data_IF_791146244898
#
_entry.id   IF_791146244898
#
_cell.length_a   1.000
_cell.length_b   1.000
_cell.length_c   1.000
_cell.angle_alpha   90.00
_cell.angle_beta   90.00
_cell.angle_gamma   90.00
#
_symmetry.space_group_name_H-M   'P 1'
#
loop_
_entity.id
_entity.type
_entity.pdbx_description
1 polymer ?
#
# COMPACT_ATOMS: atom_id res chain seq x y z
N UNK A 1 -11.09 -37.55 -30.58
CA UNK A 1 -11.23 -36.39 -31.30
C UNK A 1 -11.26 -35.33 -30.34
N UNK A 2 -12.79 -34.98 -30.68
CA UNK A 2 -13.70 -33.50 -30.23
C UNK A 2 -13.38 -33.47 -28.54
N UNK A 3 -14.25 -34.20 -28.20
CA UNK A 3 -14.48 -34.57 -26.81
C UNK A 3 -13.21 -34.46 -25.73
N UNK A 4 -12.13 -35.25 -26.60
CA UNK A 4 -10.93 -35.13 -25.97
C UNK A 4 -9.98 -33.55 -25.46
N UNK A 5 -10.53 -32.87 -26.93
CA UNK A 5 -9.95 -31.55 -26.48
C UNK A 5 -10.74 -30.54 -25.82
N UNK A 6 -12.05 -30.71 -25.88
CA UNK A 6 -12.95 -29.93 -24.94
C UNK A 6 -12.78 -30.57 -23.53
N UNK A 7 -12.52 -31.77 -22.85
CA UNK A 7 -12.12 -32.16 -21.70
C UNK A 7 -10.36 -31.09 -21.69
N UNK A 8 -9.60 -31.15 -21.86
CA UNK A 8 -8.48 -30.87 -22.16
C UNK A 8 -8.29 -29.51 -21.98
N UNK A 9 -9.25 -28.69 -22.77
CA UNK A 9 -9.37 -27.13 -22.42
C UNK A 9 -10.28 -26.70 -20.92
N UNK A 10 -11.46 -27.53 -20.64
CA UNK A 10 -11.99 -26.84 -19.44
C UNK A 10 -10.99 -27.55 -18.24
N UNK A 11 -10.00 -28.71 -18.26
CA UNK A 11 -8.68 -28.57 -17.31
C UNK A 11 -7.70 -27.31 -17.10
N UNK A 12 -7.07 -26.61 -18.45
CA UNK A 12 -6.43 -25.76 -18.47
C UNK A 12 -7.05 -24.60 -17.83
N UNK A 13 -8.67 -24.84 -17.97
CA UNK A 13 -9.57 -23.33 -17.14
C UNK A 13 -9.61 -23.44 -16.02
N UNK A 14 -9.91 -24.71 -15.49
CA UNK A 14 -9.89 -25.25 -14.31
C UNK A 14 -8.97 -24.65 -13.47
N UNK A 15 -7.58 -25.17 -14.27
CA UNK A 15 -6.15 -24.63 -13.29
C UNK A 15 -6.05 -23.69 -13.34
N UNK A 16 -5.91 -22.74 -14.30
CA UNK A 16 -6.29 -21.28 -14.20
C UNK A 16 -6.91 -20.48 -13.64
N UNK A 17 -8.20 -20.94 -13.35
CA UNK A 17 -8.90 -20.37 -12.35
C UNK A 17 -8.16 -20.66 -11.09
N UNK A 18 -7.96 -21.80 -10.48
CA UNK A 18 -7.87 -22.17 -9.34
C UNK A 18 -6.31 -21.50 -8.89
N UNK A 19 -5.47 -21.18 -9.63
CA UNK A 19 -4.15 -20.66 -9.72
C UNK A 19 -4.10 -19.19 -9.28
N UNK A 20 -5.26 -18.27 -10.49
CA UNK A 20 -5.52 -16.76 -9.70
C UNK A 20 -6.47 -17.39 -8.41
N UNK A 21 -7.44 -17.99 -8.18
CA UNK A 21 -7.83 -17.85 -6.38
C UNK A 21 -7.09 -18.22 -5.36
N UNK A 22 -5.63 -18.99 -5.53
CA UNK A 22 -4.69 -19.43 -5.07
C UNK A 22 -3.94 -17.97 -4.88
N UNK A 23 -3.56 -17.32 -5.85
CA UNK A 23 -2.71 -15.76 -6.13
C UNK A 23 -3.69 -15.19 -4.68
N UNK A 24 -5.31 -15.18 -4.95
CA UNK A 24 -5.50 -14.13 -4.55
C UNK A 24 -5.98 -13.63 -3.11
N UNK A 25 -5.57 -15.67 -2.67
CA UNK A 25 -5.69 -15.94 -1.34
C UNK A 25 -4.17 -15.76 -0.59
N UNK A 26 -3.67 -15.86 -1.35
CA UNK A 26 -2.35 -16.24 -0.19
C UNK A 26 -0.91 -14.88 -1.08
N UNK A 27 -1.47 -14.23 -2.07
CA UNK A 27 -0.72 -13.29 -2.64
C UNK A 27 0.15 -13.56 -3.54
N UNK A 28 1.08 -13.12 -3.86
CA UNK A 28 2.44 -13.67 -4.81
C UNK A 28 3.66 -13.76 -4.04
N UNK A 29 4.65 -14.97 -4.65
CA UNK A 29 5.21 -15.31 -4.38
C UNK A 29 6.40 -14.10 -3.81
N UNK A 30 6.60 -14.36 -2.27
CA UNK A 30 7.58 -13.64 -1.82
C UNK A 30 8.99 -13.58 -2.16
N UNK A 31 9.25 -12.40 -2.78
CA UNK A 31 10.46 -12.54 -3.24
C UNK A 31 11.98 -12.72 -2.24
N UNK A 32 13.43 -12.94 -2.25
CA UNK A 32 14.18 -12.46 -1.18
C UNK A 32 14.39 -11.31 -1.52
N UNK A 33 14.51 -10.64 -0.38
CA UNK A 33 14.99 -8.92 -0.39
C UNK A 33 16.41 -9.10 -1.02
N UNK A 34 17.21 -9.56 -0.79
CA UNK A 34 18.73 -9.59 -1.44
C UNK A 34 18.31 -9.42 -2.97
N UNK A 35 17.08 -10.58 -3.57
CA UNK A 35 17.34 -10.63 -4.70
C UNK A 35 16.06 -9.82 -5.66
N UNK A 36 15.47 -9.13 -4.79
CA UNK A 36 14.77 -7.53 -5.12
C UNK A 36 15.84 -6.87 -4.81
N UNK A 37 16.75 -6.36 -4.32
CA UNK A 37 17.26 -4.89 -4.47
C UNK A 37 18.31 -5.15 -5.64
N UNK A 38 19.20 -6.51 -5.74
CA UNK A 38 20.06 -6.43 -6.76
C UNK A 38 18.98 -6.12 -8.31
N UNK A 39 17.44 -6.69 -8.41
CA UNK A 39 16.92 -6.53 -9.79
C UNK A 39 16.61 -5.22 -9.90
N UNK A 40 16.40 -4.58 -8.67
CA UNK A 40 16.10 -2.81 -8.87
C UNK A 40 17.41 -2.31 -8.68
N UNK A 41 18.25 -2.75 -8.49
CA UNK A 41 20.03 -1.47 -8.70
C UNK A 41 20.46 -2.29 -10.26
N UNK A 42 19.78 -3.05 -10.92
CA UNK A 42 20.02 -3.78 -11.84
C UNK A 42 19.31 -2.95 -13.21
N UNK A 43 17.85 -1.96 -12.85
CA UNK A 43 16.92 -1.78 -13.74
C UNK A 43 17.65 0.20 -14.04
N UNK A 44 17.01 -0.29 -15.73
CA UNK A 44 17.50 0.72 -16.85
C UNK A 44 17.45 2.13 -16.21
N UNK A 45 16.25 2.38 -15.52
CA UNK A 45 16.06 4.08 -14.97
C UNK A 45 16.33 4.33 -13.38
N UNK A 46 17.25 3.14 -12.92
CA UNK A 46 17.70 3.91 -11.60
C UNK A 46 18.98 3.28 -11.69
N UNK A 47 19.68 2.63 -12.47
CA UNK A 47 21.37 2.41 -13.15
C UNK A 47 21.70 4.28 -13.49
N UNK A 48 20.54 5.03 -14.33
CA UNK A 48 20.71 6.02 -14.80
C UNK A 48 20.51 7.20 -13.72
N UNK A 49 19.69 6.76 -12.74
CA UNK A 49 19.38 8.01 -11.58
C UNK A 49 20.42 7.50 -10.69
N UNK A 50 21.68 6.42 -10.75
CA UNK A 50 22.54 6.35 -9.76
C UNK A 50 24.03 7.31 -10.36
N UNK A 51 24.22 6.76 -12.04
CA UNK A 51 24.88 7.50 -12.60
C UNK A 51 24.78 8.90 -12.68
N UNK A 52 23.72 9.66 -12.36
CA UNK A 52 23.74 11.48 -12.66
C UNK A 52 23.62 11.83 -11.40
N UNK A 53 23.65 11.06 -9.77
CA UNK A 53 23.94 11.17 -8.62
C UNK A 53 25.44 11.36 -9.07
N UNK A 54 26.20 10.11 -9.15
CA UNK A 54 28.06 10.02 -8.89
C UNK A 54 28.34 11.36 -9.45
N UNK A 55 27.60 11.92 -11.18
CA UNK A 55 28.55 12.88 -11.55
C UNK A 55 28.04 14.59 -10.92
N UNK A 56 26.55 14.51 -10.35
CA UNK A 56 26.07 15.19 -9.21
C UNK A 56 27.35 15.43 -8.27
N UNK A 57 27.59 14.40 -7.07
CA UNK A 57 28.09 14.41 -6.13
C UNK A 57 29.80 14.42 -6.33
N UNK A 58 30.34 14.26 -7.59
CA UNK A 58 31.46 14.01 -7.57
C UNK A 58 32.10 12.71 -7.18
N UNK A 59 31.13 10.98 -7.16
CA UNK A 59 31.39 10.06 -6.27
C UNK A 59 31.64 9.03 -7.51
N UNK A 60 32.40 7.87 -7.26
CA UNK A 60 32.15 6.77 -8.21
C UNK A 60 30.89 6.41 -7.95
N UNK A 61 30.13 5.64 -8.84
CA UNK A 61 29.45 5.19 -9.20
C UNK A 61 28.99 3.69 -8.82
N UNK A 62 30.20 3.29 -8.27
CA UNK A 62 30.10 2.19 -7.15
C UNK A 62 29.82 3.20 -5.81
N UNK A 63 30.35 3.93 -5.21
CA UNK A 63 29.57 4.82 -4.09
C UNK A 63 27.84 5.03 -4.43
N UNK A 64 27.75 5.86 -5.28
CA UNK A 64 26.27 6.18 -5.37
C UNK A 64 25.55 4.76 -5.79
N UNK A 65 25.72 3.87 -5.80
CA UNK A 65 24.85 2.49 -5.97
C UNK A 65 25.13 2.29 -4.19
N UNK A 66 26.01 2.52 -3.64
CA UNK A 66 25.92 2.13 -2.27
C UNK A 66 24.59 3.02 -1.27
N UNK A 67 24.59 4.48 -1.86
CA UNK A 67 23.75 5.12 -1.51
C UNK A 67 22.33 4.75 -2.03
N UNK A 68 22.02 4.47 -2.75
CA UNK A 68 20.92 3.87 -3.34
C UNK A 68 20.76 2.49 -2.47
N UNK A 69 21.56 1.79 -2.60
CA UNK A 69 20.86 0.98 -1.56
C UNK A 69 20.87 0.52 0.09
N UNK A 70 21.09 1.72 0.11
CA UNK A 70 21.09 2.09 2.09
C UNK A 70 19.12 2.66 1.82
N UNK A 71 19.23 3.57 0.55
CA UNK A 71 17.60 4.08 0.07
C UNK A 71 16.87 2.98 0.21
N UNK A 72 17.10 1.66 -0.26
CA UNK A 72 16.12 0.50 0.03
C UNK A 72 15.69 -0.40 1.00
N UNK A 73 16.98 -0.03 1.78
CA UNK A 73 16.95 -0.74 3.20
C UNK A 73 16.32 -0.12 3.59
N UNK A 74 16.22 1.58 3.21
CA UNK A 74 15.79 2.32 4.54
C UNK A 74 13.87 2.18 4.03
N UNK A 75 13.38 2.35 2.40
CA UNK A 75 12.43 2.01 1.96
C UNK A 75 11.45 1.15 1.87
N UNK A 76 12.22 -0.26 1.71
CA UNK A 76 11.79 -1.83 1.42
C UNK A 76 10.74 -2.41 2.45
N UNK A 77 9.87 -2.68 2.05
CA UNK A 77 8.86 -3.75 3.25
C UNK A 77 10.13 -4.48 3.47
N UNK A 78 10.04 -5.65 4.27
CA UNK A 78 10.63 -7.19 4.40
C UNK A 78 9.40 -7.68 5.14
N UNK A 79 8.41 -8.03 4.30
CA UNK A 79 6.85 -8.87 4.32
C UNK A 79 7.27 -10.06 4.93
N UNK A 80 6.88 -11.12 5.61
CA UNK A 80 6.66 -11.89 6.13
C UNK A 80 5.50 -12.78 6.38
N UNK A 81 5.18 -14.04 5.52
CA UNK A 81 3.96 -14.83 6.36
C UNK A 81 3.48 -15.02 7.90
N UNK A 82 4.98 -15.54 8.31
CA UNK A 82 4.79 -15.45 9.82
C UNK A 82 4.32 -14.26 10.94
N UNK A 83 4.82 -13.07 10.42
CA UNK A 83 4.58 -11.93 11.33
C UNK A 83 3.09 -11.92 11.00
N UNK A 84 2.60 -12.45 9.39
CA UNK A 84 1.06 -11.74 9.19
C UNK A 84 0.28 -12.73 10.00
N UNK A 85 0.71 -14.28 9.93
CA UNK A 85 -0.36 -15.27 11.24
C UNK A 85 -0.08 -14.47 12.89
N UNK A 86 1.03 -14.42 13.32
CA UNK A 86 1.23 -13.52 14.96
C UNK A 86 0.22 -12.75 14.81
N UNK A 87 0.26 -11.28 13.93
CA UNK A 87 -0.52 -10.90 13.82
C UNK A 87 -1.87 -10.76 13.99
N UNK A 88 -2.65 -11.65 12.81
CA UNK A 88 -3.94 -11.70 13.03
C UNK A 88 -4.44 -12.43 14.29
N UNK A 89 -3.42 -13.21 15.01
CA UNK A 89 -3.95 -13.66 16.30
C UNK A 89 -3.86 -12.65 17.26
N UNK A 90 -2.93 -11.61 17.28
CA UNK A 90 -3.19 -10.90 18.44
C UNK A 90 -4.26 -9.72 17.42
N UNK A 91 -4.19 -9.45 16.64
CA UNK A 91 -5.47 -8.09 16.58
C UNK A 91 -6.87 -8.44 16.71
N UNK A 92 -6.91 -10.04 16.29
CA UNK A 92 -8.29 -10.41 16.70
C UNK A 92 -8.38 -10.50 18.16
N UNK A 93 -7.76 -10.55 19.04
CA UNK A 93 -7.62 -10.62 20.30
C UNK A 93 -8.25 -9.19 20.91
N UNK A 94 -7.13 -8.33 20.13
CA UNK A 94 -7.74 -6.83 20.77
C UNK A 94 -8.41 -6.54 20.20
N UNK A 95 -8.82 -6.44 19.01
CA UNK A 95 -10.31 -6.21 18.35
C UNK A 95 -11.40 -6.75 19.33
N UNK A 96 -11.32 -7.78 19.77
CA UNK A 96 -12.27 -8.97 20.76
C UNK A 96 -12.70 -7.90 21.90
N UNK A 97 -11.37 -6.90 22.52
CA UNK A 97 -11.35 -6.70 23.79
C UNK A 97 -11.63 -4.90 23.51
N UNK A 98 -11.77 -4.13 22.63
CA UNK A 98 -11.94 -2.74 22.23
C UNK A 98 -13.39 -3.09 21.63
N UNK A 99 -13.52 -3.27 20.85
CA UNK A 99 -15.31 -3.73 19.64
C UNK A 99 -16.26 -4.10 20.17
N UNK A 100 -17.43 -4.19 19.84
CA UNK A 100 -18.05 -5.02 19.81
C UNK A 100 -18.49 -6.01 18.36
N UNK A 101 -17.84 -5.25 17.41
CA UNK A 101 -17.64 -6.00 15.72
C UNK A 101 -17.04 -5.10 15.31
N UNK A 102 -16.69 -5.99 14.17
CA UNK A 102 -16.27 -4.52 13.25
C UNK A 102 -17.50 -4.84 11.73
N UNK A 103 -17.83 -4.21 11.33
CA UNK A 103 -18.91 -4.47 10.24
C UNK A 103 -17.88 -4.15 9.11
N UNK A 104 -18.54 -4.79 8.12
CA UNK A 104 -17.56 -4.75 6.64
C UNK A 104 -18.58 -4.58 6.01
N UNK A 105 -18.37 -4.09 5.06
CA UNK A 105 -19.54 -3.21 3.72
C UNK A 105 -19.25 -3.78 2.25
N UNK A 106 -19.14 -4.33 1.40
CA UNK A 106 -18.97 -4.27 -0.27
C UNK A 106 -17.74 -5.11 -0.37
N UNK A 107 -17.19 -5.88 0.64
CA UNK A 107 -16.04 -7.24 0.46
C UNK A 107 -16.06 -7.82 -0.77
N UNK A 108 -17.08 -8.25 -1.00
CA UNK A 108 -17.45 -9.14 -2.33
C UNK A 108 -16.98 -9.13 -3.36
N UNK A 109 -16.65 -7.05 -3.68
CA UNK A 109 -16.12 -6.45 -4.91
C UNK A 109 -14.73 -7.09 -4.72
N UNK A 110 -14.20 -7.01 -3.63
CA UNK A 110 -12.51 -6.82 -3.32
C UNK A 110 -12.17 -8.14 -4.27
N UNK A 111 -12.74 -9.80 -3.26
CA UNK A 111 -12.56 -10.93 -4.04
C UNK A 111 -12.76 -10.92 -5.76
N UNK A 112 -13.41 -10.08 -6.08
CA UNK A 112 -14.50 -10.34 -7.41
C UNK A 112 -12.39 -9.68 -8.36
N UNK A 113 -12.37 -8.78 -8.17
CA UNK A 113 -11.12 -8.02 -8.55
C UNK A 113 -10.15 -8.78 -8.42
N UNK A 114 -9.88 -8.87 -7.37
CA UNK A 114 -8.51 -10.30 -7.28
C UNK A 114 -8.30 -11.36 -8.06
N UNK A 115 -9.80 -11.79 -7.99
CA UNK A 115 -10.08 -12.90 -9.55
C UNK A 115 -9.32 -12.93 -10.68
N UNK A 116 -9.98 -11.22 -10.87
CA UNK A 116 -9.77 -11.08 -12.32
C UNK A 116 -8.45 -10.58 -12.22
N UNK A 117 -7.59 -10.36 -11.61
CA UNK A 117 -6.36 -10.26 -11.80
C UNK A 117 -6.26 -8.79 -11.62
N UNK A 118 -7.05 -7.72 -11.23
CA UNK A 118 -7.15 -6.37 -11.03
C UNK A 118 -5.56 -6.08 -10.12
N UNK A 119 -5.03 -5.27 -10.05
CA UNK A 119 -3.86 -5.00 -9.19
C UNK A 119 -4.52 -3.73 -8.03
N UNK A 120 -4.75 -3.77 -6.76
CA UNK A 120 -5.44 -3.52 -5.78
C UNK A 120 -4.74 -2.09 -5.36
N UNK A 121 -5.07 -1.57 -5.51
CA UNK A 121 -4.55 0.13 -4.55
C UNK A 121 -6.04 0.11 -3.76
N UNK A 122 -5.55 0.22 -2.59
CA UNK A 122 -6.39 0.72 -0.76
C UNK A 122 -5.90 1.74 -0.37
N UNK A 123 -6.96 2.81 -0.87
CA UNK A 123 -7.16 4.56 -0.17
C UNK A 123 -8.07 4.76 0.44
N UNK A 124 -7.85 4.19 1.88
CA UNK A 124 -8.69 4.90 3.48
C UNK A 124 -8.24 6.87 3.46
N UNK A 125 -9.38 6.92 4.65
CA UNK A 125 -9.39 7.95 5.22
C UNK A 125 -8.63 7.61 6.16
N UNK A 126 -7.26 8.76 6.55
CA UNK A 126 -6.78 8.48 7.67
C UNK A 126 -7.19 9.27 8.72
N UNK A 127 -7.58 8.45 9.63
CA UNK A 127 -8.19 9.06 10.84
C UNK A 127 -7.37 9.10 11.76
N UNK A 128 -6.68 7.26 11.65
CA UNK A 128 -6.06 6.88 13.50
C UNK A 128 -5.30 6.05 13.15
N UNK A 129 -3.96 6.32 13.80
CA UNK A 129 -2.70 4.99 13.76
C UNK A 129 -3.61 3.65 13.69
N UNK A 130 -4.56 3.39 14.36
CA UNK A 130 -5.48 2.17 14.48
C UNK A 130 -5.68 1.87 12.93
N UNK A 131 -5.71 2.61 11.63
CA UNK A 131 -6.22 2.14 10.70
C UNK A 131 -5.13 1.80 9.59
N UNK A 132 -4.03 1.65 10.09
CA UNK A 132 -3.30 0.48 9.37
C UNK A 132 -2.90 -0.36 9.83
N UNK A 133 -3.59 -1.05 10.89
CA UNK A 133 -3.83 -2.33 11.73
C UNK A 133 -4.93 -2.75 11.04
N UNK A 134 -6.53 -2.27 11.24
CA UNK A 134 -7.50 -2.38 10.79
C UNK A 134 -7.71 -2.88 9.60
N UNK A 135 -7.34 -2.14 8.69
CA UNK A 135 -7.85 -2.28 7.18
C UNK A 135 -6.84 -3.59 6.60
N UNK A 136 -5.46 -3.99 7.11
CA UNK A 136 -4.78 -5.14 6.94
C UNK A 136 -5.17 -6.42 7.42
N UNK A 137 -5.74 -6.00 8.71
CA UNK A 137 -6.81 -7.21 9.61
C UNK A 137 -7.64 -7.84 8.47
N UNK A 138 -8.74 -6.58 7.97
CA UNK A 138 -10.20 -6.86 7.48
C UNK A 138 -9.24 -8.02 6.19
N UNK A 139 -8.70 -7.27 5.65
CA UNK A 139 -8.55 -7.52 4.19
C UNK A 139 -7.97 -9.20 4.26
N UNK A 140 -6.83 -9.42 5.36
CA UNK A 140 -6.83 -10.83 5.41
C UNK A 140 -8.09 -11.67 5.60
N UNK A 141 -8.91 -11.41 7.11
CA UNK A 141 -9.91 -11.98 7.18
C UNK A 141 -10.73 -12.28 5.95
N UNK A 142 -10.55 -11.34 4.78
CA UNK A 142 -11.48 -11.63 3.50
C UNK A 142 -11.17 -12.67 2.50
N UNK A 143 -9.87 -13.68 2.73
CA UNK A 143 -9.34 -14.20 2.33
C UNK A 143 -7.87 -13.75 1.32
N UNK A 144 -7.69 -12.55 1.05
CA UNK A 144 -6.84 -11.37 0.72
C UNK A 144 -5.13 -11.64 0.95
N UNK A 145 -4.43 -11.37 0.42
CA UNK A 145 -3.22 -10.99 0.87
C UNK A 145 -3.17 -9.83 1.40
N UNK A 146 -3.07 -9.24 2.47
CA UNK A 146 -2.57 -8.11 2.67
C UNK A 146 -1.88 -7.17 2.33
N UNK A 147 -2.35 -5.76 2.13
CA UNK A 147 -1.36 -5.13 0.95
C UNK A 147 0.18 -4.77 1.60
N UNK A 148 1.00 -4.05 0.66
CA UNK A 148 2.03 -3.33 0.87
C UNK A 148 1.47 -2.15 1.82
N UNK A 149 1.81 -1.43 2.59
CA UNK A 149 1.62 -0.32 3.42
C UNK A 149 2.50 0.77 3.12
N UNK A 150 2.32 1.88 2.61
CA UNK A 150 3.19 2.71 2.56
C UNK A 150 2.68 3.90 4.20
N UNK A 151 4.11 3.96 4.94
CA UNK A 151 3.80 4.45 6.20
C UNK A 151 5.06 5.67 6.06
N UNK A 152 4.69 6.67 7.00
CA UNK A 152 5.75 7.55 7.44
C UNK A 152 6.47 7.35 8.07
N UNK A 153 8.00 8.02 7.46
CA UNK A 153 9.58 7.42 7.59
C UNK A 153 9.19 7.43 9.57
N UNK A 154 8.25 8.52 10.26
CA UNK A 154 8.53 8.77 11.36
C UNK A 154 7.91 7.46 12.46
N UNK A 155 7.40 6.36 11.49
CA UNK A 155 6.91 5.08 12.41
C UNK A 155 7.71 4.54 12.22
N UNK A 156 8.87 4.82 11.37
CA UNK A 156 10.13 3.66 11.87
C UNK A 156 10.92 3.84 12.92
N UNK A 157 10.90 3.85 13.79
CA UNK A 157 11.29 3.84 15.42
C UNK A 157 11.51 2.21 15.79
N UNK A 158 12.66 1.68 16.69
CA UNK A 158 12.43 0.71 17.46
C UNK A 158 11.64 0.88 18.38
N UNK A 159 10.73 -0.84 19.19
CA UNK A 159 10.44 -1.50 18.36
C UNK A 159 9.56 -1.86 17.00
N UNK A 160 9.08 -0.49 16.86
CA UNK A 160 7.92 -0.64 15.92
C UNK A 160 8.16 -0.68 14.25
N UNK A 161 9.25 -0.24 13.95
CA UNK A 161 9.39 0.11 12.80
C UNK A 161 9.99 -1.37 12.09
N UNK A 162 10.61 -2.03 12.67
CA UNK A 162 11.03 -4.14 12.30
C UNK A 162 9.78 -4.73 12.13
N UNK A 163 8.40 -4.82 13.30
CA UNK A 163 7.45 -5.22 13.18
C UNK A 163 6.48 -4.74 12.38
N UNK A 164 6.31 -3.55 11.96
CA UNK A 164 5.79 -2.96 10.86
C UNK A 164 6.42 -3.52 9.61
N UNK A 165 7.45 -3.08 9.53
CA UNK A 165 8.13 -3.56 7.97
C UNK A 165 7.62 -5.26 7.69
N UNK A 166 8.07 -5.90 8.64
CA UNK A 166 7.71 -7.16 8.44
C UNK A 166 5.94 -7.71 8.20
N UNK A 167 5.11 -7.27 8.52
CA UNK A 167 3.95 -7.09 8.12
C UNK A 167 3.42 -6.10 6.68
N UNK A 168 4.47 -5.81 6.56
CA UNK A 168 4.44 -5.31 4.51
C UNK A 168 4.31 -3.67 4.69
N UNK A 169 4.75 -3.07 5.39
CA UNK A 169 5.03 -1.55 5.84
C UNK A 169 6.55 -1.43 4.84
N UNK A 170 6.17 -0.31 3.64
CA UNK A 170 7.42 0.59 3.45
C UNK A 170 7.48 2.11 3.56
N UNK A 171 8.39 2.23 4.17
CA UNK A 171 8.35 3.85 4.28
C UNK A 171 8.96 5.05 3.43
N UNK A 172 7.91 5.89 3.89
CA UNK A 172 8.17 6.84 2.86
C UNK A 172 8.41 8.72 3.75
N UNK A 173 9.70 8.95 2.96
CA UNK A 173 9.67 10.41 3.69
C UNK A 173 8.75 11.40 3.43
N UNK A 174 8.51 12.59 4.08
CA UNK A 174 7.74 13.49 3.93
C UNK A 174 7.87 14.60 2.91
N UNK A 175 9.14 14.64 2.80
CA UNK A 175 9.36 15.37 1.46
C UNK A 175 10.39 14.45 0.32
N UNK A 176 10.47 14.92 -0.73
CA UNK A 176 11.02 14.34 -2.21
C UNK A 176 11.97 15.00 -2.14
N UNK A 177 11.81 16.56 -1.90
CA UNK A 177 11.89 17.78 -2.73
C UNK A 177 13.80 17.57 -2.72
N UNK A 178 14.46 18.00 -3.45
CA UNK A 178 15.95 17.87 -3.26
C UNK A 178 16.47 16.89 -3.85
N UNK A 179 15.73 15.76 -3.43
CA UNK A 179 16.70 14.46 -3.39
C UNK A 179 16.64 13.65 -4.65
N UNK A 180 16.91 13.33 -5.74
CA UNK A 180 16.84 12.99 -6.99
C UNK A 180 16.49 11.55 -7.40
N UNK A 181 17.97 10.88 -6.65
CA UNK A 181 18.15 9.56 -6.26
C UNK A 181 17.11 8.77 -5.07
N UNK A 182 16.74 9.32 -4.51
CA UNK A 182 15.64 9.14 -3.32
C UNK A 182 14.52 8.55 -4.20
N UNK A 183 13.68 9.88 -5.10
CA UNK A 183 12.81 9.44 -5.95
C UNK A 183 12.21 8.94 -6.99
N UNK A 184 13.93 8.32 -7.42
CA UNK A 184 14.09 7.50 -8.33
C UNK A 184 13.90 5.71 -7.90
N UNK A 185 14.53 5.92 -6.40
CA UNK A 185 14.66 5.11 -5.81
C UNK A 185 12.98 4.40 -5.20
N UNK A 186 12.69 5.50 -4.74
CA UNK A 186 11.17 4.89 -4.27
C UNK A 186 10.52 4.85 -5.50
N UNK A 187 10.43 5.54 -6.84
CA UNK A 187 9.52 5.22 -7.80
C UNK A 187 9.90 3.72 -8.38
N UNK A 188 11.39 3.26 -8.36
CA UNK A 188 11.49 1.90 -9.16
C UNK A 188 10.75 1.08 -7.80
N UNK A 189 10.81 1.05 -6.80
CA UNK A 189 10.37 -0.23 -5.78
C UNK A 189 8.65 -0.13 -6.14
N UNK A 190 8.14 1.01 -5.88
CA UNK A 190 6.75 1.08 -6.29
C UNK A 190 6.11 0.37 -7.45
N UNK A 191 7.28 0.44 -8.73
CA UNK A 191 6.38 0.11 -10.05
C UNK A 191 7.07 -1.42 -9.65
N UNK A 192 7.80 -2.38 -9.32
CA UNK A 192 8.64 -3.50 -8.71
C UNK A 192 6.83 -4.11 -8.29
N UNK A 193 6.49 -3.29 -7.12
CA UNK A 193 5.82 -3.68 -6.16
C UNK A 193 4.57 -4.11 -6.83
N UNK A 194 3.65 -3.35 -8.03
CA UNK A 194 2.84 -3.67 -8.95
C UNK A 194 2.81 -4.63 -9.88
N UNK A 195 4.33 -4.78 -10.51
CA UNK A 195 4.65 -5.62 -11.69
C UNK A 195 5.02 -7.35 -10.96
N UNK A 196 4.65 -6.85 -9.75
CA UNK A 196 4.77 -8.37 -8.95
C UNK A 196 3.72 -8.67 -8.29
N UNK A 197 2.54 -8.01 -9.08
CA UNK A 197 1.25 -7.84 -8.46
C UNK A 197 0.87 -8.06 -6.69
N UNK A 198 1.71 -7.36 -6.25
CA UNK A 198 1.35 -7.17 -4.95
C UNK A 198 0.26 -5.86 -4.70
N UNK A 199 -0.93 -5.70 -3.94
CA UNK A 199 -1.76 -4.79 -3.06
C UNK A 199 -0.90 -4.01 -2.79
N UNK A 200 -0.96 -2.41 -2.30
CA UNK A 200 -0.94 -1.56 -1.98
C UNK A 200 -1.97 -0.09 -1.31
N UNK A 201 -1.49 0.04 -0.13
CA UNK A 201 -2.28 0.66 0.51
C UNK A 201 -1.77 2.13 0.91
N UNK A 202 -2.17 3.20 0.32
CA UNK A 202 -1.52 4.26 0.61
C UNK A 202 -2.79 5.35 0.94
N UNK A 203 -2.36 6.78 1.70
CA UNK A 203 -3.10 7.79 1.82
C UNK A 203 -3.34 8.75 0.54
N UNK A 204 -4.18 9.52 0.21
CA UNK A 204 -4.28 10.56 -0.57
C UNK A 204 -4.11 12.23 -0.25
N UNK A 205 -4.43 11.99 1.77
CA UNK A 205 -4.57 13.13 2.35
C UNK A 205 -3.35 13.96 2.64
N UNK A 206 -3.61 14.96 3.00
CA UNK A 206 -2.13 15.81 3.92
C UNK A 206 -1.85 15.60 5.45
N UNK A 207 -1.87 14.39 5.51
CA UNK A 207 -1.69 14.01 6.91
C UNK A 207 -3.11 13.95 8.30
N UNK A 208 -2.99 14.04 9.54
CA UNK A 208 -4.19 14.07 10.33
C UNK A 208 -4.84 15.55 10.48
N UNK A 209 -6.46 15.83 10.18
CA UNK A 209 -7.38 16.39 10.36
C UNK A 209 -7.36 16.57 12.09
N UNK A 210 -6.92 17.78 12.49
CA UNK A 210 -7.42 18.27 13.62
C UNK A 210 -8.95 18.15 14.29
N UNK A 211 -9.59 18.79 13.57
CA UNK A 211 -11.08 19.28 13.33
C UNK A 211 -12.03 17.57 12.86
N UNK A 212 -11.43 16.67 12.52
CA UNK A 212 -11.66 15.60 12.09
C UNK A 212 -12.21 15.46 10.59
N UNK A 213 -12.09 16.98 9.96
CA UNK A 213 -12.17 17.41 8.23
C UNK A 213 -11.75 16.92 7.56
N UNK A 214 -11.62 16.45 6.13
CA UNK A 214 -10.41 15.86 5.30
C UNK A 214 -9.79 16.87 4.98
N UNK A 215 -8.11 16.74 5.08
CA UNK A 215 -7.22 17.85 4.40
C UNK A 215 -7.12 17.74 2.91
N UNK A 216 -6.46 18.48 2.44
CA UNK A 216 -6.33 18.27 1.45
C UNK A 216 -5.49 17.59 0.57
N UNK A 217 -5.48 16.43 -0.33
CA UNK A 217 -5.21 15.18 -0.46
C UNK A 217 -3.79 15.32 -1.48
N UNK A 218 -3.00 14.61 -0.73
CA UNK A 218 -1.56 14.63 -1.16
C UNK A 218 -1.17 13.49 -2.41
N UNK A 219 -0.96 14.06 -3.38
CA UNK A 219 -1.14 13.61 -4.46
C UNK A 219 0.04 12.95 -5.40
N UNK A 220 0.95 12.59 -4.55
CA UNK A 220 2.24 12.54 -5.06
C UNK A 220 2.52 10.50 -5.13
N UNK A 221 2.03 10.08 -4.26
CA UNK A 221 1.24 8.55 -4.38
C UNK A 221 0.53 8.25 -5.71
N UNK A 222 -0.55 8.90 -5.69
CA UNK A 222 -1.23 8.61 -7.25
C UNK A 222 -0.48 9.20 -8.72
N UNK A 223 0.30 9.93 -8.20
CA UNK A 223 1.20 10.33 -9.76
C UNK A 223 2.08 9.26 -9.96
N UNK A 224 2.99 8.53 -8.75
CA UNK A 224 3.80 7.82 -9.11
C UNK A 224 2.95 6.54 -9.41
N UNK A 225 1.72 6.54 -8.69
CA UNK A 225 0.79 5.02 -9.52
C UNK A 225 0.48 5.02 -10.85
N UNK A 226 -0.06 6.60 -11.61
CA UNK A 226 0.15 6.47 -13.02
C UNK A 226 1.16 6.47 -13.77
N UNK A 227 2.33 7.16 -13.25
CA UNK A 227 3.44 6.86 -13.57
C UNK A 227 4.59 5.02 -13.96
N UNK A 228 3.94 4.67 -12.88
CA UNK A 228 4.24 3.21 -12.80
C UNK A 228 3.46 2.37 -14.08
N UNK A 229 2.22 3.02 -14.15
CA UNK A 229 1.26 2.47 -15.74
C UNK A 229 1.87 2.69 -16.59
N UNK A 230 2.41 4.02 -16.59
CA UNK A 230 2.96 4.12 -18.10
C UNK A 230 4.72 3.16 -18.58
N UNK A 231 4.81 2.84 -17.07
CA UNK A 231 6.30 1.75 -17.87
C UNK A 231 5.52 0.47 -18.03
N UNK A 232 4.17 0.14 -18.40
CA UNK A 232 4.14 -0.89 -19.00
C UNK A 232 3.20 -1.88 -18.05
N UNK A 233 2.57 -1.67 -17.07
CA UNK A 233 2.06 -2.76 -15.97
C UNK A 233 0.63 -3.43 -17.28
N UNK A 234 0.65 -4.65 -17.27
CA UNK A 234 -0.23 -5.24 -17.68
C UNK A 234 -1.50 -5.96 -16.98
N UNK A 235 -1.55 -5.63 -16.16
CA UNK A 235 -2.85 -6.02 -15.16
C UNK A 235 -3.77 -4.71 -14.82
N UNK A 236 -5.06 -4.70 -15.24
CA UNK A 236 -5.31 -3.07 -14.80
C UNK A 236 -5.49 -2.97 -13.15
N UNK A 237 -5.40 -1.92 -12.92
CA UNK A 237 -4.72 -1.46 -11.49
C UNK A 237 -5.72 -0.43 -11.42
N UNK A 238 -6.46 -0.88 -10.19
CA UNK A 238 -8.05 -0.44 -9.44
C UNK A 238 -7.66 0.47 -8.04
N UNK A 239 -8.06 1.61 -8.26
CA UNK A 239 -8.32 2.26 -6.92
C UNK A 239 -9.48 1.76 -6.18
N UNK A 240 -9.41 1.04 -4.86
CA UNK A 240 -10.83 0.70 -3.75
C UNK A 240 -10.59 1.75 -2.85
N UNK A 241 -11.25 3.02 -2.72
CA UNK A 241 -11.43 4.32 -1.54
C UNK A 241 -12.09 3.19 -0.36
N UNK A 242 -11.95 3.43 0.75
CA UNK A 242 -12.31 2.78 2.04
C UNK A 242 -12.51 4.04 3.09
N UNK A 243 -13.63 3.60 3.53
CA UNK A 243 -14.37 4.19 4.78
C UNK A 243 -13.44 3.73 6.02
N UNK A 244 -13.08 3.72 6.77
CA UNK A 244 -12.78 3.96 8.02
C UNK A 244 -13.44 4.65 8.92
N UNK A 245 -14.21 4.38 9.81
CA UNK A 245 -15.09 4.89 10.99
C UNK A 245 -15.28 3.89 12.42
N UNK A 246 -15.48 4.59 13.19
CA UNK A 246 -15.58 4.17 14.47
C UNK A 246 -17.21 4.63 15.34
N UNK A 247 -17.91 4.17 15.97
CA UNK A 247 -18.67 4.65 16.87
C UNK A 247 -18.13 5.33 18.08
N UNK A 248 -17.74 4.90 18.28
CA UNK A 248 -16.70 6.08 19.64
C UNK A 248 -15.50 6.08 18.86
N UNK A 249 -14.74 7.33 19.08
CA UNK A 249 -13.17 7.60 19.26
C UNK A 249 -12.15 7.32 20.39
N UNK A 250 -11.46 6.67 19.56
CA UNK A 250 -10.71 6.13 20.77
C UNK A 250 -9.18 6.99 20.79
N UNK A 251 -8.90 7.53 22.27
CA UNK A 251 -7.91 8.41 22.10
C UNK A 251 -6.48 7.45 22.26
N UNK A 252 -5.95 6.94 21.73
CA UNK A 252 -5.36 5.68 21.39
C UNK A 252 -4.12 6.73 20.77
N UNK A 253 -4.32 7.14 20.07
CA UNK A 253 -3.11 8.08 19.25
C UNK A 253 -2.74 9.12 20.54
N UNK A 254 -3.15 9.32 21.48
CA UNK A 254 -2.47 10.01 22.48
C UNK A 254 -1.10 9.33 23.66
N UNK A 255 -2.05 8.26 23.57
CA UNK A 255 -1.26 7.64 24.46
C UNK A 255 0.20 6.82 23.46
N UNK A 256 -0.09 6.14 22.14
CA UNK A 256 0.73 6.26 21.45
C UNK A 256 2.29 7.65 21.30
N UNK A 257 1.78 8.82 21.26
CA UNK A 257 2.35 9.55 21.05
C UNK A 257 3.64 9.81 22.56
N UNK A 258 2.83 9.65 23.71
CA UNK A 258 2.98 9.41 25.05
C UNK A 258 4.43 8.13 25.23
N UNK A 259 4.16 7.34 24.52
CA UNK A 259 5.20 6.39 24.46
C UNK A 259 6.45 6.70 24.15
N UNK A 260 6.00 7.01 22.86
CA UNK A 260 7.28 8.05 21.49
C UNK A 260 8.32 9.05 22.55
N UNK A 261 7.16 9.60 23.13
CA UNK A 261 8.09 11.05 24.05
C UNK A 261 8.41 10.54 25.28
N UNK A 262 8.66 9.39 26.16
CA UNK A 262 8.68 9.26 27.43
C UNK A 262 10.10 8.51 27.32
N UNK A 263 10.55 7.58 26.30
CA UNK A 263 12.49 7.27 26.44
C UNK A 263 11.98 6.09 27.30
N UNK A 264 10.92 5.62 27.94
CA UNK A 264 10.80 4.62 28.66
C UNK A 264 10.80 3.65 28.37
N UNK A 265 11.46 2.69 27.20
CA UNK A 265 10.89 1.69 26.46
C UNK A 265 10.20 0.10 26.85
N UNK A 266 10.79 -0.39 27.83
CA UNK A 266 10.49 -1.35 28.84
C UNK A 266 9.01 -1.40 29.89
N UNK A 267 8.49 0.01 30.35
CA UNK A 267 7.40 0.39 31.12
C UNK A 267 6.58 0.79 30.49
N UNK A 268 7.16 1.16 28.88
CA UNK A 268 5.89 1.37 27.40
C UNK A 268 5.07 0.08 27.08
N UNK A 269 5.74 -0.97 27.06
CA UNK A 269 5.33 -2.38 26.62
C UNK A 269 4.21 -2.85 28.06
N UNK A 270 5.04 -2.52 28.93
CA UNK A 270 3.89 -3.18 29.76
C UNK A 270 2.47 -2.05 30.54
N UNK A 271 2.90 -1.09 30.19
CA UNK A 271 1.79 -0.14 30.22
C UNK A 271 0.55 0.00 28.94
N UNK A 272 1.00 -0.41 27.80
CA UNK A 272 0.86 -0.97 26.63
C UNK A 272 -0.43 -1.94 27.12
N UNK A 273 -0.12 -3.06 27.76
CA UNK A 273 -0.88 -4.17 28.23
C UNK A 273 -1.75 -3.92 29.35
N UNK A 274 -1.89 -3.11 30.23
CA UNK A 274 -1.94 -2.33 31.07
C UNK A 274 -3.21 -1.53 30.66
N UNK A 275 -3.12 -0.83 29.48
CA UNK A 275 -3.90 0.20 29.25
C UNK A 275 -4.80 -0.47 28.20
N UNK A 276 -4.65 -1.52 27.48
CA UNK A 276 -5.49 -2.62 26.58
C UNK A 276 -6.65 -3.29 27.57
N UNK A 277 -6.01 -3.87 28.66
CA UNK A 277 -6.87 -4.43 30.07
C UNK A 277 -7.89 -3.59 30.53
N UNK A 278 -7.48 -2.52 30.67
CA UNK A 278 -8.70 -1.16 30.94
C UNK A 278 -9.52 -0.45 29.64
N UNK A 279 -9.31 -0.57 28.43
CA UNK A 279 -9.81 0.02 27.42
C UNK A 279 -11.57 -1.02 27.84
N UNK A 280 -12.22 0.37 27.65
CA UNK A 280 -14.09 -0.34 27.71
C UNK A 280 -14.06 -0.61 25.98
N UNK A 281 -15.44 -0.94 25.96
CA UNK A 281 -15.95 -1.44 24.24
C UNK A 281 -15.92 0.02 23.88
N UNK A 282 -15.93 0.00 22.96
CA UNK A 282 -16.18 1.37 22.17
C UNK A 282 -17.00 1.36 20.79
N UNK A 283 -17.82 0.06 20.96
CA UNK A 283 -18.88 0.10 19.74
C UNK A 283 -18.88 -0.80 18.66
N UNK A 284 -19.37 -0.28 17.58
CA UNK A 284 -18.78 -0.83 16.27
C UNK A 284 -17.69 0.20 16.00
N UNK A 285 -16.89 -0.53 14.61
CA UNK A 285 -15.89 -0.54 13.80
C UNK A 285 -16.40 -0.55 12.61
N UNK A 286 -16.61 0.16 11.64
CA UNK A 286 -17.10 0.40 10.51
C UNK A 286 -15.72 0.30 9.14
N UNK A 287 -15.68 -0.76 8.21
CA UNK A 287 -14.69 -1.07 6.81
C UNK A 287 -15.55 -0.83 5.86
N UNK A 288 -16.04 0.11 5.18
CA UNK A 288 -16.64 0.10 3.68
C UNK A 288 -15.73 0.48 2.69
N UNK A 289 -16.18 -0.65 1.98
CA UNK A 289 -15.27 -0.50 0.50
C UNK A 289 -16.38 0.28 -0.45
N UNK A 290 -15.59 1.54 -1.24
CA UNK A 290 -16.62 2.60 -2.10
C UNK A 290 -16.66 1.46 -3.43
N UNK A 291 -17.27 2.50 -3.82
CA UNK A 291 -16.52 1.72 -5.42
C UNK A 291 -15.44 1.97 -6.29
N UNK A 292 -15.14 0.92 -6.72
CA UNK A 292 -13.89 0.92 -7.07
C UNK A 292 -14.00 1.97 -8.98
N UNK A 293 -11.99 2.45 -8.60
CA UNK A 293 -11.70 3.26 -9.76
C UNK A 293 -11.01 2.69 -11.16
N UNK A 294 -11.14 1.78 -12.02
CA UNK A 294 -10.00 1.07 -12.72
C UNK A 294 -9.35 2.28 -14.06
N UNK A 295 -7.77 2.19 -13.35
CA UNK A 295 -7.36 3.72 -13.52
C UNK A 295 -7.02 3.55 -15.04
N UNK A 296 -7.36 2.36 -15.89
CA UNK A 296 -7.07 1.79 -17.25
C UNK A 296 -8.25 2.15 -17.95
N UNK A 297 -9.42 2.56 -17.31
CA UNK A 297 -10.75 2.67 -17.83
C UNK A 297 -10.81 4.32 -17.62
N UNK A 298 -10.53 4.81 -16.51
CA UNK A 298 -10.52 6.02 -16.30
C UNK A 298 -9.66 6.84 -17.33
N UNK A 299 -8.89 6.36 -17.29
CA UNK A 299 -7.46 6.90 -18.49
C UNK A 299 -8.18 7.08 -19.90
N UNK A 300 -8.75 5.47 -20.15
CA UNK A 300 -9.48 5.73 -21.17
C UNK A 300 -10.58 6.95 -21.58
N UNK A 301 -11.14 6.92 -20.65
CA UNK A 301 -12.03 8.47 -20.65
C UNK A 301 -11.91 9.24 -20.69
N UNK A 302 -10.70 9.82 -19.91
CA UNK A 302 -10.38 11.20 -19.66
C UNK A 302 -9.07 11.29 -20.64
N UNK A 303 -8.26 10.52 -20.85
CA UNK A 303 -6.82 11.17 -21.62
C UNK A 303 -6.99 9.80 -22.43
N UNK A 304 -7.57 9.88 -23.68
CA UNK A 304 -8.00 8.68 -24.95
C UNK A 304 -6.29 8.20 -25.16
N UNK A 305 -5.42 9.31 -25.28
CA UNK A 305 -4.44 9.04 -26.24
C UNK A 305 -2.85 8.57 -24.89
N UNK A 306 -3.53 8.21 -23.71
CA UNK A 306 -2.73 7.92 -22.50
C UNK A 306 -1.52 6.84 -23.09
N UNK A 307 -2.04 6.04 -23.63
CA UNK A 307 -0.91 4.48 -24.36
C UNK A 307 0.05 5.21 -24.95
N UNK A 308 0.59 6.82 -25.77
CA UNK A 308 0.81 7.34 -26.29
C UNK A 308 2.35 7.67 -25.68
N UNK A 309 2.01 7.68 -24.29
CA UNK A 309 3.00 7.76 -23.06
C UNK A 309 3.85 6.48 -22.47
N UNK A 310 3.45 5.54 -23.13
CA UNK A 310 4.23 4.45 -22.48
C UNK A 310 5.50 4.06 -22.74
N UNK A 311 6.30 4.05 -21.64
CA UNK A 311 7.81 3.79 -21.64
C UNK A 311 8.40 2.82 -20.48
N UNK A 312 8.71 1.66 -21.18
CA UNK A 312 9.34 0.35 -20.11
C UNK A 312 10.42 0.91 -19.36
N UNK A 313 11.42 1.95 -19.93
CA UNK A 313 12.55 1.93 -19.50
C UNK A 313 12.74 3.22 -19.19
N UNK A 314 12.10 4.19 -19.02
CA UNK A 314 12.08 5.40 -18.61
C UNK A 314 10.44 6.19 -17.87
N UNK A 315 11.20 6.99 -16.71
CA UNK A 315 9.65 7.50 -16.12
C UNK A 315 9.40 8.34 -16.92
N UNK A 316 7.67 9.10 -17.09
CA UNK A 316 7.00 9.50 -17.70
C UNK A 316 6.49 10.55 -16.98
N UNK A 317 6.46 11.78 -17.21
CA UNK A 317 6.01 13.28 -16.74
C UNK A 317 4.86 13.72 -18.03
N UNK A 318 3.93 13.39 -18.55
CA UNK A 318 3.17 13.78 -19.45
C UNK A 318 2.73 15.08 -18.94
N UNK A 319 1.86 16.12 -20.14
CA UNK A 319 1.45 17.43 -19.24
C UNK A 319 0.19 17.03 -18.74
N UNK A 320 -0.68 15.92 -18.92
CA UNK A 320 -1.80 15.54 -18.62
C UNK A 320 -1.57 15.00 -17.30
N UNK A 321 -0.38 14.79 -16.49
CA UNK A 321 -0.19 13.70 -15.39
C UNK A 321 -0.87 14.78 -14.02
N UNK A 322 -0.39 16.03 -13.74
CA UNK A 322 -0.93 16.17 -13.00
C UNK A 322 -2.23 16.77 -12.72
N UNK A 323 -2.55 17.40 -13.68
CA UNK A 323 -3.96 17.88 -13.64
C UNK A 323 -5.18 16.48 -13.73
N UNK A 324 -4.56 15.55 -14.43
CA UNK A 324 -5.69 13.91 -13.56
C UNK A 324 -5.49 13.77 -12.70
N UNK A 325 -4.31 13.68 -11.99
CA UNK A 325 -4.07 13.29 -10.74
C UNK A 325 -4.77 14.23 -9.78
N UNK A 326 -4.87 15.45 -9.94
CA UNK A 326 -5.85 16.21 -9.18
C UNK A 326 -7.26 16.04 -8.76
N UNK A 327 -7.86 15.59 -10.62
CA UNK A 327 -9.09 15.43 -10.12
C UNK A 327 -9.41 14.11 -9.83
N UNK A 328 -8.72 13.10 -10.09
CA UNK A 328 -8.71 11.51 -9.46
C UNK A 328 -8.78 11.64 -7.97
N UNK A 329 -7.88 12.28 -7.50
CA UNK A 329 -8.06 12.63 -5.84
C UNK A 329 -9.27 13.12 -5.24
N UNK A 330 -10.11 13.99 -6.30
CA UNK A 330 -10.95 14.70 -6.15
C UNK A 330 -12.24 13.39 -5.70
N UNK A 331 -12.63 12.45 -6.83
CA UNK A 331 -13.29 11.76 -7.24
C UNK A 331 -12.92 10.31 -6.15
N UNK A 332 -11.76 10.43 -5.62
CA UNK A 332 -11.60 9.09 -3.95
C UNK A 332 -12.03 9.35 -3.34
N UNK A 333 -11.88 11.00 -3.18
CA UNK A 333 -12.69 11.89 -1.59
C UNK A 333 -14.05 11.88 -1.78
N UNK A 334 -14.58 11.70 -2.35
CA UNK A 334 -16.15 12.07 -2.82
C UNK A 334 -16.35 10.64 -2.62
N UNK A 335 -15.63 9.33 -3.29
CA UNK A 335 -16.18 8.36 -3.16
C UNK A 335 -15.60 7.77 -1.61
N UNK A 336 -14.97 7.95 -0.58
CA UNK A 336 -14.64 7.78 0.54
C UNK A 336 -15.83 8.28 1.32
N UNK A 337 -16.20 9.39 0.94
CA UNK A 337 -17.06 10.27 1.93
C UNK A 337 -18.42 9.66 1.41
N UNK A 338 -19.24 9.29 0.05
CA UNK A 338 -20.00 8.52 -0.19
C UNK A 338 -20.19 7.05 0.54
N UNK A 339 -19.26 6.17 0.49
CA UNK A 339 -19.05 4.89 1.13
C UNK A 339 -19.07 5.13 3.02
N UNK A 340 -19.18 6.42 3.35
CA UNK A 340 -19.63 6.96 5.12
C UNK A 340 -21.55 6.72 5.29
N UNK A 341 -21.54 6.98 4.20
CA UNK A 341 -23.76 6.74 4.02
C UNK A 341 -24.10 5.49 4.54
#
# INVERSE_FOLDING_TARGET
GAEQQTAHKLLRMSRFHFYRQRLAATGPKLLNRAQLFNALLAAPALKKAIEDEAKAKRISVSDARQEARKLLLEIAADYRATTLRVGDRVLRWLWSKLYTGIKINNADMLRDLAQKGHEIVYVPCHRSHMDYLLLSYVIYQQGLAPPHIAAGINLNFWPAGPIFRRGGAFFIRRSFSGNKLYSAVFREYLCQLFSKGYSVKYYTEGGRSRTGRLLQPKTGMLAMTLQSMLRGIERPVTLVPVYLGYEHVMEVNTYLRELKGSGKQKESAWGVIKAIRNLRDYGYGYVNFGEPITLNNYLNQHVPDWKQDLHPMEVQKPQWLNPTVARLADTLMQRINHAAA
#
